data_IF_318793382382
#
_entry.id   IF_318793382382
#
_cell.length_a   1.000
_cell.length_b   1.000
_cell.length_c   1.000
_cell.angle_alpha   90.00
_cell.angle_beta   90.00
_cell.angle_gamma   90.00
#
_symmetry.space_group_name_H-M   'P 1'
#
loop_
_entity.id
_entity.type
_entity.pdbx_description
1 polymer ?
#
# COMPACT_ATOMS: atom_id res chain seq x y z
N UNK A 1 -26.47 40.91 19.10
CA UNK A 1 -28.40 39.77 19.32
C UNK A 1 -27.89 38.18 19.32
N UNK A 2 -28.21 37.87 20.14
CA UNK A 2 -28.34 36.30 20.09
C UNK A 2 -30.06 35.89 20.60
N UNK A 3 -31.13 35.23 20.37
CA UNK A 3 -32.01 34.60 20.41
C UNK A 3 -32.18 33.27 19.86
N UNK A 4 -31.91 32.68 21.04
CA UNK A 4 -32.85 31.19 20.62
C UNK A 4 -34.34 31.10 20.84
N UNK A 5 -34.41 29.70 20.29
CA UNK A 5 -35.68 29.42 20.33
C UNK A 5 -36.09 28.08 20.51
N UNK A 6 -36.25 27.84 21.56
CA UNK A 6 -36.63 26.40 22.39
C UNK A 6 -38.27 26.44 22.56
N UNK A 7 -39.04 25.35 21.79
CA UNK A 7 -40.13 24.30 22.35
C UNK A 7 -40.65 23.77 21.43
N UNK A 8 -40.99 22.04 21.42
CA UNK A 8 -41.03 21.71 22.35
C UNK A 8 -42.12 20.91 21.94
N UNK A 9 -42.30 19.99 21.75
CA UNK A 9 -44.16 19.07 21.33
C UNK A 9 -43.44 16.96 21.50
N UNK A 10 -43.98 16.79 22.39
CA UNK A 10 -44.23 15.37 23.15
C UNK A 10 -44.90 14.29 21.85
N UNK A 11 -44.59 13.06 21.86
CA UNK A 11 -45.41 11.92 21.40
C UNK A 11 -44.56 10.65 21.83
N UNK A 12 -45.31 10.02 23.06
CA UNK A 12 -44.45 8.79 23.58
C UNK A 12 -44.47 7.48 22.98
N UNK A 13 -43.42 6.90 22.83
CA UNK A 13 -43.49 5.34 23.42
C UNK A 13 -44.35 3.97 22.66
N UNK A 14 -43.89 3.74 21.60
CA UNK A 14 -44.35 1.73 22.02
C UNK A 14 -42.57 1.17 22.18
N UNK A 15 -42.91 0.04 23.27
CA UNK A 15 -41.19 -0.62 23.96
C UNK A 15 -41.74 -1.70 23.86
N UNK A 16 -40.33 -2.71 22.81
CA UNK A 16 -39.95 -3.74 23.07
C UNK A 16 -41.42 -5.14 22.80
N UNK A 17 -40.49 -6.10 22.37
CA UNK A 17 -39.05 -6.70 22.70
C UNK A 17 -37.58 -7.12 21.60
N UNK A 18 -36.41 -6.88 22.13
CA UNK A 18 -35.82 -7.83 23.15
C UNK A 18 -35.67 -9.31 22.32
N UNK A 19 -33.97 -10.09 22.10
CA UNK A 19 -33.32 -11.02 21.64
C UNK A 19 -33.61 -10.39 20.18
N UNK A 20 -31.76 -11.06 19.11
CA UNK A 20 -30.95 -11.63 19.78
C UNK A 20 -29.65 -11.29 19.16
N UNK A 21 -28.58 -11.04 19.41
CA UNK A 21 -27.49 -11.90 19.28
C UNK A 21 -26.86 -11.96 17.75
N UNK A 22 -25.76 -11.37 17.22
CA UNK A 22 -24.33 -11.84 16.32
C UNK A 22 -24.50 -12.12 15.11
N UNK A 23 -23.95 -11.31 14.45
CA UNK A 23 -23.12 -12.01 13.51
C UNK A 23 -22.16 -10.85 13.04
N UNK A 24 -21.07 -10.95 13.85
CA UNK A 24 -19.94 -10.57 13.39
C UNK A 24 -19.93 -11.58 12.01
N UNK A 25 -19.95 -11.06 10.96
CA UNK A 25 -19.72 -11.78 9.95
C UNK A 25 -18.24 -11.75 9.56
N UNK A 26 -17.57 -12.43 10.50
CA UNK A 26 -16.08 -13.29 10.02
C UNK A 26 -16.28 -13.53 9.32
N UNK A 27 -15.67 -12.90 7.93
CA UNK A 27 -15.83 -13.29 6.50
C UNK A 27 -14.96 -14.74 6.56
N UNK A 28 -15.63 -15.66 6.48
CA UNK A 28 -15.51 -17.16 5.80
C UNK A 28 -15.38 -16.78 4.94
N UNK A 29 -13.54 -17.36 4.47
CA UNK A 29 -13.03 -17.93 3.45
C UNK A 29 -13.85 -18.58 2.22
N UNK A 30 -13.97 -18.23 1.31
CA UNK A 30 -14.42 -18.99 0.08
C UNK A 30 -13.89 -20.64 0.01
N UNK A 31 -14.62 -21.61 0.15
CA UNK A 31 -14.49 -23.19 0.07
C UNK A 31 -13.47 -22.80 -0.93
N UNK A 32 -12.15 -24.09 -0.72
CA UNK A 32 -10.77 -23.84 -1.32
C UNK A 32 -10.99 -24.46 -3.23
N UNK A 33 -12.19 -24.97 -3.42
CA UNK A 33 -12.54 -25.01 -4.75
C UNK A 33 -12.34 -23.12 -5.78
N UNK A 34 -12.89 -22.16 -5.30
CA UNK A 34 -13.13 -21.04 -5.92
C UNK A 34 -11.98 -20.37 -5.43
N UNK A 35 -10.97 -20.41 -4.93
CA UNK A 35 -9.34 -20.08 -4.38
C UNK A 35 -9.09 -20.10 -5.44
N UNK A 36 -8.79 -19.85 -7.51
CA UNK A 36 -8.39 -20.13 -8.06
C UNK A 36 -8.72 -18.78 -9.04
N UNK A 37 -8.78 -17.76 -9.12
CA UNK A 37 -8.05 -17.08 -9.76
C UNK A 37 -7.01 -15.35 -9.37
N UNK A 38 -7.59 -15.56 -7.74
CA UNK A 38 -6.89 -14.13 -7.29
C UNK A 38 -5.65 -14.37 -7.01
N UNK A 39 -4.53 -14.89 -7.60
CA UNK A 39 -3.19 -14.17 -7.93
C UNK A 39 -3.60 -12.76 -7.56
N UNK A 40 -2.65 -12.25 -6.08
CA UNK A 40 -2.36 -11.26 -5.44
C UNK A 40 -1.64 -10.77 -6.10
N UNK A 41 -1.88 -9.85 -7.30
CA UNK A 41 -1.67 -9.22 -8.18
C UNK A 41 -1.14 -8.01 -7.53
N UNK A 42 -0.90 -7.56 -6.59
CA UNK A 42 -0.71 -6.18 -6.14
C UNK A 42 -2.03 -5.26 -5.27
N UNK A 43 -1.74 -5.19 -3.93
CA UNK A 43 -2.83 -4.68 -3.45
C UNK A 43 -3.87 -3.20 -4.53
N UNK A 44 -5.06 -3.41 -4.27
CA UNK A 44 -5.87 -2.08 -4.69
C UNK A 44 -4.73 -1.01 -4.40
N UNK A 45 -4.28 0.01 -5.61
CA UNK A 45 -4.29 1.37 -4.21
C UNK A 45 -5.02 2.42 -5.37
N UNK A 46 -5.61 2.95 -3.77
CA UNK A 46 -6.33 4.24 -4.58
C UNK A 46 -5.79 5.24 -4.97
N UNK A 47 -6.48 6.06 -5.78
CA UNK A 47 -6.11 7.83 -6.25
C UNK A 47 -5.41 8.54 -5.19
N UNK A 48 -4.27 8.87 -4.86
CA UNK A 48 -3.93 9.63 -4.22
C UNK A 48 -2.42 10.19 -4.33
N UNK A 49 -2.24 11.46 -3.65
CA UNK A 49 -1.05 11.88 -3.86
C UNK A 49 0.36 10.93 -2.78
N UNK A 50 1.10 10.21 -3.57
CA UNK A 50 2.20 9.29 -2.96
C UNK A 50 3.47 9.84 -2.55
N UNK A 51 4.18 9.65 -1.74
CA UNK A 51 5.52 10.50 -0.94
C UNK A 51 6.28 10.08 -2.18
N UNK A 52 7.37 10.47 -2.65
CA UNK A 52 8.95 9.96 -3.23
C UNK A 52 9.17 8.81 -3.18
N UNK A 53 9.01 7.88 -3.85
CA UNK A 53 9.35 6.13 -3.92
C UNK A 53 10.32 5.56 -4.21
N UNK A 54 11.19 4.87 -3.77
CA UNK A 54 12.31 4.28 -4.77
C UNK A 54 11.79 2.96 -3.94
N UNK A 55 11.99 1.89 -5.40
CA UNK A 55 11.47 0.81 -5.29
C UNK A 55 12.23 -0.52 -6.03
N UNK A 56 13.14 -0.88 -5.09
CA UNK A 56 14.46 -2.05 -5.60
C UNK A 56 13.81 -3.66 -5.76
N UNK A 57 14.01 -3.81 -6.49
CA UNK A 57 14.04 -5.82 -7.02
C UNK A 57 15.12 -6.32 -7.55
N UNK A 58 15.47 -7.61 -7.90
CA UNK A 58 16.37 -8.17 -8.10
C UNK A 58 15.49 -9.61 -9.22
N UNK A 59 16.32 -9.23 -10.45
CA UNK A 59 15.80 -10.06 -11.41
C UNK A 59 15.49 -11.46 -11.04
N UNK A 60 16.67 -11.97 -10.16
CA UNK A 60 16.88 -13.73 -9.98
C UNK A 60 16.54 -14.04 -8.88
N UNK A 61 15.27 -13.09 -7.91
CA UNK A 61 14.55 -12.95 -6.78
C UNK A 61 13.82 -14.29 -6.58
N UNK A 62 14.28 -15.50 -6.14
CA UNK A 62 14.04 -16.71 -5.98
C UNK A 62 12.21 -16.65 -4.88
N UNK A 63 12.55 -15.68 -4.24
CA UNK A 63 11.19 -15.70 -3.74
C UNK A 63 9.92 -15.01 -3.86
N UNK A 64 10.61 -13.54 -4.10
CA UNK A 64 9.13 -12.70 -5.01
C UNK A 64 10.05 -11.50 -5.96
N UNK A 65 9.07 -12.48 -7.05
CA UNK A 65 9.69 -12.24 -8.54
C UNK A 65 9.31 -10.65 -9.36
N UNK A 66 10.78 -10.21 -9.90
CA UNK A 66 10.71 -8.78 -10.73
C UNK A 66 9.56 -8.09 -10.64
N UNK A 67 8.46 -9.03 -11.25
CA UNK A 67 7.70 -8.77 -12.22
C UNK A 67 6.01 -7.83 -10.98
N UNK A 68 6.47 -8.74 -10.16
CA UNK A 68 5.09 -8.18 -8.68
C UNK A 68 5.36 -6.49 -8.62
N UNK A 69 6.63 -6.58 -8.07
CA UNK A 69 6.73 -5.10 -7.55
C UNK A 69 6.68 -3.87 -8.49
N UNK A 70 7.26 -4.71 -10.31
CA UNK A 70 7.10 -3.62 -11.50
C UNK A 70 5.53 -3.85 -12.03
N UNK A 71 4.48 -4.82 -11.90
CA UNK A 71 2.78 -4.31 -11.73
C UNK A 71 2.72 -3.38 -11.06
N UNK A 72 2.84 -3.26 -9.74
CA UNK A 72 2.50 -2.44 -8.51
C UNK A 72 3.14 -1.34 -8.90
N UNK A 73 4.58 -0.78 -9.19
CA UNK A 73 4.76 0.67 -9.76
C UNK A 73 4.14 0.76 -10.56
N UNK A 74 3.65 -0.25 -11.69
CA UNK A 74 2.82 0.69 -13.43
C UNK A 74 1.16 1.19 -12.83
N UNK A 75 1.00 0.14 -11.81
CA UNK A 75 -0.53 1.24 -11.16
C UNK A 75 -0.33 2.52 -10.50
N UNK A 76 0.85 2.20 -9.51
CA UNK A 76 0.96 3.22 -8.71
C UNK A 76 1.37 4.38 -9.98
N UNK A 77 1.85 4.47 -10.68
CA UNK A 77 1.41 5.27 -11.89
C UNK A 77 1.06 5.81 -12.72
N UNK A 78 -0.08 5.17 -12.90
CA UNK A 78 -1.21 5.28 -13.66
C UNK A 78 -2.58 5.82 -12.60
N UNK A 79 -2.29 5.65 -11.17
CA UNK A 79 -2.72 6.23 -9.79
C UNK A 79 -3.09 7.48 -9.25
N UNK A 80 -1.44 7.71 -9.04
CA UNK A 80 -0.89 9.24 -8.52
C UNK A 80 -1.38 10.15 -9.11
N UNK A 81 -1.81 11.02 -8.06
CA UNK A 81 -2.13 12.27 -8.43
C UNK A 81 -1.14 13.72 -8.56
N UNK A 82 0.32 13.16 -8.18
CA UNK A 82 1.44 14.05 -7.62
C UNK A 82 2.23 13.95 -8.74
N UNK A 83 3.14 14.74 -8.43
CA UNK A 83 4.38 14.60 -9.35
C UNK A 83 5.75 14.51 -8.77
N UNK A 84 5.63 13.65 -7.64
CA UNK A 84 6.91 13.14 -6.51
C UNK A 84 7.20 12.03 -7.44
N UNK A 85 9.01 11.77 -7.47
CA UNK A 85 9.43 10.43 -8.29
C UNK A 85 9.26 9.50 -7.85
N UNK A 86 9.01 8.54 -8.37
CA UNK A 86 8.24 7.03 -8.60
C UNK A 86 9.46 6.31 -9.44
N UNK A 87 10.50 5.87 -8.80
CA UNK A 87 11.45 5.04 -8.95
C UNK A 87 11.33 3.39 -8.68
N UNK A 88 11.67 2.82 -10.33
CA UNK A 88 11.89 1.46 -10.28
C UNK A 88 13.33 0.76 -10.35
N UNK A 89 14.13 0.17 -9.59
CA UNK A 89 15.22 0.32 -9.76
C UNK A 89 15.46 -1.73 -9.89
N UNK A 90 15.25 -2.43 -11.11
CA UNK A 90 15.48 -3.68 -11.18
C UNK A 90 17.37 -4.19 -11.30
N UNK A 91 17.78 -4.98 -10.39
CA UNK A 91 19.02 -5.26 -10.10
C UNK A 91 19.30 -6.80 -11.27
N UNK A 92 20.09 -6.75 -12.56
CA UNK A 92 19.72 -7.49 -13.36
C UNK A 92 20.97 -8.53 -12.67
N UNK A 93 21.50 -8.55 -11.60
CA UNK A 93 22.12 -9.52 -11.00
C UNK A 93 22.28 -9.57 -9.67
N UNK A 94 20.89 -9.23 -9.13
CA UNK A 94 20.59 -9.97 -7.54
C UNK A 94 19.85 -11.15 -7.98
N UNK A 95 19.39 -11.84 -6.89
CA UNK A 95 18.53 -12.44 -6.21
C UNK A 95 18.40 -11.76 -4.87
N UNK A 96 17.17 -12.81 -3.84
CA UNK A 96 16.38 -12.38 -2.74
C UNK A 96 17.10 -11.34 -1.58
N UNK A 97 18.32 -11.94 -1.57
CA UNK A 97 19.51 -11.34 -0.63
C UNK A 97 20.64 -9.93 -1.18
N UNK A 98 19.40 -9.51 -2.88
CA UNK A 98 20.32 -8.50 -3.02
C UNK A 98 21.77 -8.89 -3.81
N UNK A 99 22.74 -7.76 -4.57
CA UNK A 99 23.78 -8.09 -4.99
C UNK A 99 24.80 -8.77 -3.80
N UNK A 100 25.40 -10.22 -4.17
CA UNK A 100 26.59 -10.98 -3.05
C UNK A 100 28.02 -9.82 -3.61
N UNK A 101 28.69 -9.87 -2.42
CA UNK A 101 29.87 -9.46 -2.14
C UNK A 101 29.95 -7.69 -1.06
N UNK A 102 30.92 -7.75 -0.48
CA UNK A 102 30.89 -6.33 0.38
C UNK A 102 30.38 -5.02 0.16
N UNK A 103 31.19 -4.76 -1.17
CA UNK A 103 31.02 -3.47 -1.94
C UNK A 103 29.87 -3.59 -2.57
N UNK A 104 29.45 -4.11 -3.18
CA UNK A 104 28.30 -4.22 -3.60
C UNK A 104 26.78 -3.93 -2.96
N UNK A 105 27.14 -4.48 -1.67
CA UNK A 105 26.03 -4.50 -0.92
C UNK A 105 26.21 -2.84 -0.04
N UNK A 106 27.25 -1.89 -0.11
CA UNK A 106 27.62 -0.86 0.48
C UNK A 106 26.97 0.25 -0.73
N UNK A 107 27.19 -0.33 -2.12
CA UNK A 107 26.50 0.75 -3.07
C UNK A 107 24.66 0.33 -3.60
N UNK A 108 24.93 -0.53 -2.95
CA UNK A 108 23.05 -0.51 -3.07
C UNK A 108 22.15 0.13 -2.30
N UNK A 109 22.86 0.24 -0.89
CA UNK A 109 23.01 0.98 0.01
C UNK A 109 23.06 2.81 -0.05
N UNK A 110 24.46 3.01 -0.49
CA UNK A 110 24.68 3.97 -1.01
C UNK A 110 23.73 4.47 -2.23
N UNK A 111 23.20 4.15 -2.92
CA UNK A 111 22.29 4.41 -4.13
C UNK A 111 20.86 4.80 -3.30
N UNK A 112 20.42 3.72 -2.14
CA UNK A 112 19.06 4.46 -1.58
C UNK A 112 19.27 5.30 -1.04
N UNK A 113 20.26 6.19 -0.35
CA UNK A 113 20.77 7.07 1.06
C UNK A 113 21.23 8.29 -0.40
N UNK A 114 21.24 7.90 -1.61
CA UNK A 114 21.23 9.16 -2.30
C UNK A 114 20.36 9.59 -2.78
N UNK A 115 19.13 8.97 -2.59
CA UNK A 115 18.29 9.02 -3.20
C UNK A 115 17.12 9.77 -2.19
N UNK A 116 17.36 9.36 -0.87
CA UNK A 116 16.92 9.98 0.33
C UNK A 116 17.11 11.26 0.56
N UNK A 117 18.29 11.64 0.48
CA UNK A 117 19.43 12.95 0.42
C UNK A 117 18.93 13.90 -0.42
N UNK A 118 18.85 13.44 -1.23
CA UNK A 118 18.28 13.95 -3.14
C UNK A 118 16.89 14.75 -2.65
N UNK A 119 15.78 13.80 -2.28
CA UNK A 119 14.76 14.12 -1.70
C UNK A 119 14.68 15.24 -0.85
N UNK A 120 15.61 15.23 0.03
CA UNK A 120 15.78 15.92 1.53
C UNK A 120 16.52 17.65 1.04
N UNK A 121 17.14 17.45 -0.20
CA UNK A 121 17.47 18.55 -0.95
C UNK A 121 18.97 18.76 0.00
N UNK A 122 19.56 17.87 0.63
CA UNK A 122 21.15 17.93 0.84
C UNK A 122 21.98 18.05 -0.55
N UNK A 123 22.82 19.17 -0.16
CA UNK A 123 24.02 19.79 -1.22
C UNK A 123 25.18 18.86 -0.79
N UNK A 124 25.91 18.81 -1.38
CA UNK A 124 27.44 17.80 -1.29
C UNK A 124 28.56 19.15 -1.17
#
# INVERSE_FOLDING_TARGET
MALCAVVGGCGVTAVRPHESASRLSIGLSPPITERREHVVTSPDTASSDYPAMYVSTGLWDSQVQYWEPAKWVARLRQRKTDDHPLVLRTDMHAGHGGKSGRYRKLQQIAEKYAFVLYQLGVEN
#
